data_IF_272574718385
#
_entry.id   IF_272574718385
#
_cell.length_a   1.000
_cell.length_b   1.000
_cell.length_c   1.000
_cell.angle_alpha   90.00
_cell.angle_beta   90.00
_cell.angle_gamma   90.00
#
_symmetry.space_group_name_H-M   'P 1'
#
loop_
_entity.id
_entity.type
_entity.pdbx_description
1 polymer ?
#
# COMPACT_ATOMS: atom_id res chain seq x y z
N UNK A 1 -7.02 -47.76 -22.52
CA UNK A 1 -6.30 -48.98 -23.22
C UNK A 1 -6.04 -50.33 -23.07
N UNK A 2 -6.61 -50.89 -24.38
CA UNK A 2 -6.04 -52.04 -24.80
C UNK A 2 -5.39 -52.91 -23.60
N UNK A 3 -5.61 -53.49 -22.92
CA UNK A 3 -4.55 -54.27 -22.13
C UNK A 3 -4.19 -55.81 -23.01
N UNK A 4 -2.75 -55.58 -23.94
CA UNK A 4 -2.85 -56.51 -24.76
C UNK A 4 -2.23 -57.78 -23.68
N UNK A 5 -3.06 -58.61 -23.48
CA UNK A 5 -3.49 -59.97 -23.26
C UNK A 5 -1.85 -60.81 -23.62
N UNK A 6 -0.96 -61.00 -23.33
CA UNK A 6 -0.01 -61.92 -24.11
C UNK A 6 -0.11 -63.06 -24.02
N UNK A 7 -1.09 -63.87 -24.87
CA UNK A 7 -0.97 -65.38 -25.03
C UNK A 7 -0.49 -66.35 -25.34
N UNK A 8 0.34 -66.57 -24.24
CA UNK A 8 1.12 -67.62 -24.58
C UNK A 8 0.74 -69.18 -25.25
N UNK A 9 -0.37 -69.46 -24.96
CA UNK A 9 -1.17 -70.65 -25.78
C UNK A 9 -1.08 -69.90 -27.28
N UNK A 10 -1.24 -68.66 -27.69
CA UNK A 10 -1.39 -68.38 -29.34
C UNK A 10 0.05 -68.43 -29.87
N UNK A 11 0.55 -67.75 -29.20
CA UNK A 11 2.09 -68.03 -28.90
C UNK A 11 2.95 -69.21 -30.04
N UNK A 12 2.71 -69.87 -28.60
CA UNK A 12 3.16 -71.62 -28.87
C UNK A 12 2.55 -72.59 -29.86
N UNK A 13 0.91 -71.76 -30.36
CA UNK A 13 0.45 -72.49 -31.46
C UNK A 13 0.63 -71.76 -32.86
N UNK A 14 1.10 -70.51 -32.70
CA UNK A 14 2.07 -70.21 -34.18
C UNK A 14 3.70 -70.15 -33.72
N UNK A 15 4.40 -70.46 -33.03
CA UNK A 15 5.86 -71.42 -33.05
C UNK A 15 5.64 -72.43 -33.80
N UNK A 16 4.65 -73.59 -33.83
CA UNK A 16 4.78 -74.79 -34.09
C UNK A 16 4.03 -74.99 -35.43
N UNK A 17 2.89 -73.91 -35.57
CA UNK A 17 2.14 -74.11 -37.02
C UNK A 17 3.08 -72.91 -38.02
N UNK A 18 3.68 -72.12 -37.64
CA UNK A 18 4.22 -71.04 -38.73
C UNK A 18 5.63 -71.53 -38.81
N UNK A 19 6.25 -71.43 -37.51
CA UNK A 19 7.35 -71.84 -37.29
C UNK A 19 8.42 -73.19 -37.16
N UNK A 20 7.37 -73.66 -36.98
CA UNK A 20 7.65 -75.52 -37.56
C UNK A 20 8.52 -75.78 -36.83
N UNK A 21 8.71 -75.18 -35.62
CA UNK A 21 9.10 -75.76 -34.25
C UNK A 21 8.16 -77.25 -33.30
N UNK A 22 8.84 -77.75 -32.32
CA UNK A 22 8.64 -79.24 -31.77
C UNK A 22 7.51 -78.45 -30.72
N UNK A 23 6.56 -78.74 -30.52
CA UNK A 23 5.67 -78.86 -29.40
C UNK A 23 6.14 -78.36 -28.26
N UNK A 24 7.35 -79.18 -27.84
CA UNK A 24 8.14 -79.06 -26.26
C UNK A 24 8.59 -77.76 -26.76
N UNK A 25 9.55 -77.09 -27.67
CA UNK A 25 10.27 -75.85 -28.50
C UNK A 25 9.37 -74.61 -27.93
N UNK A 26 8.23 -75.04 -28.65
CA UNK A 26 6.92 -73.70 -28.82
C UNK A 26 6.51 -73.37 -27.82
N UNK A 27 6.86 -74.64 -26.87
CA UNK A 27 5.81 -74.21 -25.50
C UNK A 27 7.25 -73.27 -24.64
N UNK A 28 8.47 -73.82 -24.44
CA UNK A 28 9.41 -73.69 -23.39
C UNK A 28 9.85 -71.82 -24.86
N UNK A 29 9.35 -71.43 -25.74
CA UNK A 29 9.81 -70.17 -26.27
C UNK A 29 8.87 -69.44 -25.92
N UNK A 30 7.77 -69.77 -25.69
CA UNK A 30 6.32 -69.14 -25.08
C UNK A 30 6.12 -68.52 -23.97
N UNK A 31 6.53 -69.54 -23.07
CA UNK A 31 6.99 -69.36 -21.54
C UNK A 31 8.53 -68.23 -21.26
N UNK A 32 9.27 -68.49 -22.04
CA UNK A 32 10.60 -67.56 -21.74
C UNK A 32 10.14 -66.18 -21.99
N UNK A 33 9.37 -65.97 -23.09
CA UNK A 33 9.26 -64.71 -23.68
C UNK A 33 7.92 -64.09 -22.44
N UNK A 34 6.74 -64.86 -22.68
CA UNK A 34 6.00 -64.87 -21.20
C UNK A 34 6.76 -63.93 -19.89
N UNK A 35 7.22 -64.35 -19.20
CA UNK A 35 8.27 -64.57 -18.10
C UNK A 35 9.05 -63.13 -18.42
N UNK A 36 9.80 -62.89 -19.52
CA UNK A 36 10.54 -61.51 -19.73
C UNK A 36 9.73 -60.63 -20.22
N UNK A 37 8.40 -60.91 -20.54
CA UNK A 37 7.88 -59.48 -20.39
C UNK A 37 6.77 -59.45 -19.36
N UNK A 38 6.30 -59.99 -18.94
CA UNK A 38 5.50 -59.63 -17.61
C UNK A 38 5.92 -58.91 -17.12
N UNK A 39 7.54 -58.81 -16.22
CA UNK A 39 8.14 -58.16 -15.46
C UNK A 39 8.58 -56.71 -15.43
N UNK A 40 8.26 -56.11 -16.68
CA UNK A 40 8.40 -54.74 -17.68
C UNK A 40 7.37 -54.21 -17.67
N UNK A 41 5.62 -55.00 -17.63
CA UNK A 41 4.75 -54.30 -18.34
C UNK A 41 3.81 -53.59 -16.36
N UNK A 42 3.76 -52.88 -16.73
CA UNK A 42 2.97 -51.60 -15.63
C UNK A 42 1.64 -52.69 -15.78
N UNK A 43 1.04 -53.23 -14.66
CA UNK A 43 -0.47 -54.02 -14.52
C UNK A 43 -1.45 -53.08 -14.22
N UNK A 44 -2.93 -53.89 -14.23
CA UNK A 44 -4.14 -52.71 -13.41
C UNK A 44 -3.84 -52.25 -11.98
N UNK A 45 -2.79 -53.18 -11.49
CA UNK A 45 -2.70 -53.02 -9.98
C UNK A 45 -1.78 -51.45 -9.94
N UNK A 46 -0.91 -51.04 -10.71
CA UNK A 46 -0.01 -50.41 -10.86
C UNK A 46 -0.56 -48.71 -11.46
N UNK A 47 -1.64 -49.14 -12.26
CA UNK A 47 -2.45 -48.06 -12.59
C UNK A 47 -3.25 -47.51 -11.92
N UNK A 48 -3.62 -48.69 -10.96
CA UNK A 48 -4.91 -48.30 -10.16
C UNK A 48 -4.09 -47.34 -8.53
N UNK A 49 -2.95 -47.66 -8.48
CA UNK A 49 -2.36 -47.00 -7.57
C UNK A 49 -2.08 -45.71 -7.99
N UNK A 50 -1.17 -45.31 -9.28
CA UNK A 50 -1.01 -43.94 -9.62
C UNK A 50 -2.73 -43.53 -10.16
N UNK A 51 -3.55 -43.68 -9.87
CA UNK A 51 -4.77 -43.25 -9.99
C UNK A 51 -5.47 -42.63 -8.65
N UNK A 52 -5.09 -43.28 -7.77
CA UNK A 52 -5.28 -43.02 -6.18
C UNK A 52 -4.31 -42.40 -5.94
N UNK A 53 -3.07 -42.16 -6.26
CA UNK A 53 -2.16 -41.47 -5.81
C UNK A 53 -2.36 -39.80 -6.36
N UNK A 54 -2.27 -39.99 -8.04
CA UNK A 54 -2.77 -38.51 -8.41
C UNK A 54 -4.41 -38.08 -7.83
N UNK A 55 -5.41 -38.50 -7.40
CA UNK A 55 -6.22 -37.89 -6.80
C UNK A 55 -6.31 -37.56 -5.33
N UNK A 56 -5.25 -38.14 -4.51
CA UNK A 56 -4.50 -37.83 -3.49
C UNK A 56 -4.17 -36.72 -3.79
N UNK A 57 -3.17 -35.63 -4.89
CA UNK A 57 -2.22 -35.21 -5.02
C UNK A 57 -3.26 -33.92 -5.17
N UNK A 58 -4.31 -34.64 -6.13
CA UNK A 58 -5.17 -33.58 -6.01
C UNK A 58 -5.83 -32.98 -5.01
N UNK A 59 -6.29 -33.04 -4.40
CA UNK A 59 -7.03 -33.24 -3.35
C UNK A 59 -6.31 -32.47 -1.97
N UNK A 60 -5.06 -32.59 -2.42
CA UNK A 60 -4.05 -31.53 -1.41
C UNK A 60 -3.78 -30.49 -1.95
N UNK A 61 -3.76 -31.00 -3.27
CA UNK A 61 -3.62 -29.42 -3.77
C UNK A 61 -4.77 -28.06 -3.81
N UNK A 62 -5.78 -28.57 -4.03
CA UNK A 62 -7.32 -27.99 -3.69
C UNK A 62 -7.33 -27.77 -1.99
N UNK A 63 -6.79 -28.81 -1.32
CA UNK A 63 -7.12 -27.95 0.01
C UNK A 63 -5.74 -27.07 0.65
N UNK A 64 -4.96 -27.03 -0.04
CA UNK A 64 -3.97 -26.14 -0.42
C UNK A 64 -4.59 -24.82 -0.69
N UNK A 65 -4.59 -24.63 -1.95
CA UNK A 65 -5.47 -23.89 -2.73
C UNK A 65 -6.41 -22.84 -1.76
N UNK A 66 -7.28 -23.70 -1.23
CA UNK A 66 -8.30 -23.07 -0.60
C UNK A 66 -7.85 -22.66 1.00
N UNK A 67 -6.61 -23.05 1.44
CA UNK A 67 -6.15 -22.31 3.04
C UNK A 67 -5.34 -21.24 2.17
N UNK A 68 -4.72 -21.23 1.13
CA UNK A 68 -3.97 -19.86 0.76
C UNK A 68 -4.94 -18.69 0.40
N UNK A 69 -6.18 -18.89 -0.18
CA UNK A 69 -7.16 -18.27 -0.66
C UNK A 69 -7.42 -17.56 0.99
N UNK A 70 -7.67 -18.49 1.65
CA UNK A 70 -8.28 -17.55 3.02
C UNK A 70 -7.10 -16.80 3.84
N UNK A 71 -6.01 -17.25 3.73
CA UNK A 71 -4.84 -16.58 4.13
C UNK A 71 -4.92 -15.29 3.75
N UNK A 72 -5.01 -14.84 2.12
CA UNK A 72 -4.73 -13.63 1.69
C UNK A 72 -6.22 -12.71 1.70
N UNK A 73 -7.48 -13.57 2.09
CA UNK A 73 -8.40 -13.17 2.15
C UNK A 73 -8.66 -12.28 3.44
N UNK A 74 -7.85 -12.99 4.64
CA UNK A 74 -7.53 -12.73 5.99
C UNK A 74 -6.73 -11.30 6.12
N UNK A 75 -5.47 -11.67 5.34
CA UNK A 75 -4.31 -10.54 5.23
C UNK A 75 -5.13 -9.31 4.65
N UNK A 76 -5.52 -9.27 3.60
CA UNK A 76 -5.84 -8.26 2.33
C UNK A 76 -7.22 -7.32 3.55
N UNK A 77 -8.15 -8.21 4.13
CA UNK A 77 -9.19 -7.73 5.13
C UNK A 77 -8.19 -6.80 6.40
N UNK A 78 -7.26 -7.65 7.00
CA UNK A 78 -6.36 -6.71 8.12
C UNK A 78 -6.02 -5.49 7.80
N UNK A 79 -4.97 -5.60 6.35
CA UNK A 79 -4.31 -4.74 5.48
C UNK A 79 -5.67 -3.27 5.45
N UNK A 80 -6.79 -4.02 5.17
CA UNK A 80 -7.78 -2.61 4.53
C UNK A 80 -8.45 -2.23 6.14
N UNK A 81 -8.24 -2.63 7.19
CA UNK A 81 -8.95 -1.63 8.59
C UNK A 81 -7.37 -1.33 8.70
N UNK A 82 -6.44 -1.34 8.66
CA UNK A 82 -4.99 -0.76 9.47
C UNK A 82 -4.65 0.40 8.48
N UNK A 83 -4.93 0.63 7.11
CA UNK A 83 -4.81 1.47 6.21
C UNK A 83 -6.31 2.48 6.38
N UNK A 84 -7.73 1.81 6.60
CA UNK A 84 -8.72 2.81 7.34
C UNK A 84 -8.08 3.22 8.60
N UNK A 85 -7.52 2.82 9.91
CA UNK A 85 -7.29 3.54 10.84
C UNK A 85 -6.17 4.44 10.92
N UNK A 86 -5.16 4.09 9.77
CA UNK A 86 -4.68 5.00 9.52
C UNK A 86 -4.88 6.45 8.89
N UNK A 87 -5.67 6.48 7.91
CA UNK A 87 -6.47 7.42 7.16
C UNK A 87 -7.11 8.74 8.33
N UNK A 88 -7.94 7.62 9.34
CA UNK A 88 -8.27 8.44 10.55
C UNK A 88 -7.58 8.90 11.32
N UNK A 89 -6.57 8.56 11.79
CA UNK A 89 -5.44 9.30 12.42
C UNK A 89 -4.91 10.15 12.05
N UNK A 90 -4.63 10.19 10.47
CA UNK A 90 -4.18 11.28 9.48
C UNK A 90 -5.41 12.33 9.65
N UNK A 91 -6.57 12.22 8.78
CA UNK A 91 -7.30 13.24 9.25
C UNK A 91 -7.97 13.93 10.55
N UNK A 92 -7.64 13.19 11.62
CA UNK A 92 -7.31 14.20 13.03
C UNK A 92 -6.72 14.47 13.20
N UNK A 93 -5.11 13.89 12.78
CA UNK A 93 -4.37 15.35 12.65
C UNK A 93 -4.39 16.18 12.52
N UNK A 94 -5.08 16.23 10.76
CA UNK A 94 -5.25 17.43 9.83
C UNK A 94 -6.04 18.30 10.05
N UNK A 95 -6.97 17.67 11.36
CA UNK A 95 -8.02 18.81 11.70
C UNK A 95 -7.69 19.34 13.19
N UNK A 96 -6.39 18.70 14.06
CA UNK A 96 -5.91 19.61 15.12
C UNK A 96 -5.01 20.56 14.62
N UNK A 97 -4.49 20.21 13.41
CA UNK A 97 -3.12 20.90 12.61
C UNK A 97 -4.02 22.43 12.20
N UNK A 98 -4.87 22.14 11.66
CA UNK A 98 -5.57 23.62 10.61
C UNK A 98 -6.65 24.19 11.99
N UNK A 99 -7.06 23.82 12.75
CA UNK A 99 -7.51 24.39 13.94
C UNK A 99 -6.12 25.23 14.88
N UNK A 100 -5.34 24.78 14.74
CA UNK A 100 -3.71 25.30 15.63
C UNK A 100 -3.79 26.68 14.85
N UNK A 101 -3.40 26.16 13.55
CA UNK A 101 -3.00 27.20 12.70
C UNK A 101 -4.74 28.32 12.46
N UNK A 102 -5.34 28.01 12.27
CA UNK A 102 -6.31 29.24 12.76
C UNK A 102 -6.51 30.09 13.47
N UNK A 103 -6.29 29.63 15.18
CA UNK A 103 -6.27 29.70 16.41
C UNK A 103 -4.59 30.89 15.98
N UNK A 104 -3.47 30.45 15.60
CA UNK A 104 -2.17 31.13 15.17
C UNK A 104 -2.61 32.17 14.31
N UNK A 105 -2.86 32.77 13.56
CA UNK A 105 -3.38 33.52 12.77
C UNK A 105 -4.26 34.39 13.09
N UNK A 106 -5.20 34.10 14.29
CA UNK A 106 -6.35 34.80 14.85
C UNK A 106 -5.10 35.83 15.69
N UNK A 107 -4.43 35.01 16.38
CA UNK A 107 -3.04 35.65 17.23
C UNK A 107 -2.44 37.17 16.69
N UNK A 108 -2.27 36.13 15.24
CA UNK A 108 -1.39 37.30 14.69
C UNK A 108 -2.01 38.27 14.05
N UNK A 109 -3.18 38.68 13.94
CA UNK A 109 -4.38 39.75 13.64
C UNK A 109 -4.23 40.69 14.85
N UNK A 110 -4.73 39.38 15.75
CA UNK A 110 -4.52 40.91 17.25
C UNK A 110 -3.48 41.17 17.61
N UNK A 111 -2.06 40.50 17.38
CA UNK A 111 -0.90 41.33 17.41
C UNK A 111 -0.51 42.72 16.99
N UNK A 112 -0.74 42.05 15.70
CA UNK A 112 -0.95 43.62 14.56
C UNK A 112 -1.47 44.69 14.70
N UNK A 113 -2.97 44.13 15.24
CA UNK A 113 -4.03 45.34 15.51
C UNK A 113 -3.09 46.36 16.68
N UNK A 114 -2.59 45.77 17.99
CA UNK A 114 -2.40 45.97 18.82
C UNK A 114 -0.99 47.10 18.65
N UNK A 115 -0.08 46.28 17.75
CA UNK A 115 1.15 47.35 17.57
C UNK A 115 0.56 48.53 16.56
N UNK A 116 -0.35 48.41 15.67
CA UNK A 116 -0.86 49.38 14.94
C UNK A 116 -0.67 50.35 16.03
N UNK A 117 -1.92 50.17 16.86
CA UNK A 117 -3.08 51.56 17.45
C UNK A 117 -1.79 51.66 18.61
N UNK A 118 -0.59 50.84 18.79
CA UNK A 118 0.05 51.50 19.83
C UNK A 118 1.23 52.59 19.16
N UNK A 119 1.72 52.34 17.66
CA UNK A 119 2.16 53.15 16.79
C UNK A 119 1.52 54.41 16.91
N UNK A 120 -0.04 54.44 16.09
CA UNK A 120 -0.89 55.28 15.71
C UNK A 120 -0.69 56.45 16.93
N UNK A 121 -0.73 55.87 18.20
CA UNK A 121 -0.49 56.28 19.66
C UNK A 121 0.54 57.19 19.97
N UNK A 122 1.48 56.57 19.68
CA UNK A 122 2.99 57.15 19.85
C UNK A 122 2.94 58.22 18.73
N UNK A 123 2.64 57.96 17.31
CA UNK A 123 2.89 58.99 16.26
C UNK A 123 2.02 60.36 16.75
N UNK A 124 0.87 60.04 17.38
CA UNK A 124 -0.32 61.52 17.88
C UNK A 124 0.56 61.97 18.74
N UNK A 125 1.10 61.13 20.06
CA UNK A 125 1.69 61.80 20.54
C UNK A 125 2.94 62.76 20.33
N UNK A 126 3.45 62.49 19.44
CA UNK A 126 4.91 63.10 18.74
C UNK A 126 3.96 64.68 18.08
N UNK A 127 3.41 64.04 17.30
CA UNK A 127 2.65 65.32 16.34
C UNK A 127 1.88 66.17 17.57
N UNK A 128 1.68 65.95 18.27
CA UNK A 128 0.65 67.00 19.98
C UNK A 128 2.31 67.63 20.13
N UNK A 129 3.30 66.77 20.70
CA UNK A 129 4.42 67.39 21.57
C UNK A 129 4.86 68.51 20.31
N UNK A 130 5.19 68.36 19.15
CA UNK A 130 5.64 69.25 18.06
C UNK A 130 4.55 70.57 17.77
N UNK A 131 3.52 69.70 17.87
CA UNK A 131 2.27 70.99 17.66
C UNK A 131 2.64 72.14 18.82
N UNK A 132 2.23 71.72 19.95
CA UNK A 132 2.69 72.49 21.41
C UNK A 132 3.94 73.11 21.00
N UNK A 133 5.23 72.77 20.69
CA UNK A 133 6.17 73.52 20.64
C UNK A 133 6.67 74.77 19.27
N UNK A 134 5.37 74.18 18.35
CA UNK A 134 5.66 74.89 17.50
C UNK A 134 4.31 76.26 17.73
N UNK A 135 3.56 76.14 18.27
CA UNK A 135 2.20 77.06 18.76
C UNK A 135 3.00 78.17 19.67
N UNK A 136 3.90 76.91 20.85
CA UNK A 136 4.57 77.84 22.00
C UNK A 136 5.77 78.62 21.37
N UNK A 137 6.40 78.14 20.19
CA UNK A 137 7.51 79.61 19.79
C UNK A 137 6.54 80.71 18.88
N UNK A 138 5.69 80.29 18.00
CA UNK A 138 4.90 81.27 17.50
C UNK A 138 4.47 82.44 18.15
N UNK A 139 3.47 82.24 19.15
CA UNK A 139 3.03 83.08 20.62
C UNK A 139 4.77 84.04 20.53
N UNK A 140 4.84 83.73 21.35
CA UNK A 140 6.62 84.18 21.87
C UNK A 140 7.48 85.21 20.62
N UNK A 141 6.71 84.61 19.10
CA UNK A 141 7.38 85.31 18.62
C UNK A 141 6.91 86.44 17.88
N UNK A 142 5.48 86.16 17.62
CA UNK A 142 4.07 87.20 17.94
C UNK A 142 4.57 88.55 19.30
N UNK A 143 4.51 88.10 20.26
CA UNK A 143 4.42 88.77 21.00
C UNK A 143 5.97 89.86 21.22
N UNK A 144 6.95 89.67 20.66
CA UNK A 144 8.39 89.97 20.55
C UNK A 144 8.51 90.98 19.53
N UNK A 145 7.39 90.58 18.62
CA UNK A 145 7.21 91.55 17.55
C UNK A 145 6.39 92.65 17.53
N UNK A 146 5.15 92.13 18.71
CA UNK A 146 4.66 93.64 19.03
C UNK A 146 5.38 94.68 19.71
N UNK A 147 6.05 93.96 20.91
CA UNK A 147 7.05 95.03 21.81
C UNK A 147 7.89 95.37 20.86
N UNK A 148 8.48 95.53 19.79
CA UNK A 148 9.29 95.76 19.08
C UNK A 148 8.47 97.04 17.66
N UNK A 149 7.01 96.56 17.30
CA UNK A 149 6.34 97.85 16.78
C UNK A 149 6.23 98.28 17.58
N UNK A 150 5.80 98.54 19.12
CA UNK A 150 5.28 99.63 19.74
C UNK A 150 6.55 100.29 20.32
N UNK A 151 7.77 99.98 20.27
CA UNK A 151 9.04 100.78 20.34
C UNK A 151 9.22 101.58 19.43
N UNK A 152 8.80 100.87 18.46
CA UNK A 152 8.95 102.32 17.06
C UNK A 152 8.25 103.28 16.78
N UNK A 153 6.71 103.28 17.13
CA UNK A 153 5.75 103.73 16.95
C UNK A 153 5.35 104.98 17.54
N UNK A 154 6.43 104.67 19.05
CA UNK A 154 6.37 105.54 20.37
C UNK A 154 7.44 106.49 19.73
N UNK A 155 7.94 107.59 19.51
CA UNK A 155 8.79 108.50 19.05
C UNK A 155 9.29 109.12 20.19
#
# INVERSE_FOLDING_TARGET
MTAVAFGTLRLARTLREKAKLSPDQAEGFAEAISDAVQGDLATKSDLKASEAALRADIKAVETGLRAEIREVETNLRTEIKDVEAGLRTEFAGLRADHKAFASDLQGVERNLRSEFKAQLSETRTEVIKWMVGAVGLQTVAIIGAMITLVRILKP
#
